data_IF_013197628583
#
_entry.id   IF_013197628583
#
_cell.length_a   1.000
_cell.length_b   1.000
_cell.length_c   1.000
_cell.angle_alpha   90.00
_cell.angle_beta   90.00
_cell.angle_gamma   90.00
#
_symmetry.space_group_name_H-M   'P 1'
#
loop_
_entity.id
_entity.type
_entity.pdbx_description
1 polymer ?
#
# COMPACT_ATOMS: atom_id res chain seq x y z
N UNK A 1 -12.43 -8.16 2.29
CA UNK A 1 -13.75 -8.53 2.60
C UNK A 1 -14.76 -7.97 1.87
N UNK A 2 -15.56 -8.84 1.38
CA UNK A 2 -16.85 -8.46 0.16
C UNK A 2 -18.14 -8.89 0.57
N UNK A 3 -19.05 -8.33 0.77
CA UNK A 3 -20.03 -8.59 0.93
C UNK A 3 -21.50 -7.97 0.24
N UNK A 4 -22.04 -9.10 -0.53
CA UNK A 4 -23.42 -8.61 -1.46
C UNK A 4 -24.51 -8.12 -0.77
N UNK A 5 -24.70 -8.71 0.59
CA UNK A 5 -25.94 -8.20 1.24
C UNK A 5 -25.56 -7.34 2.42
N UNK A 6 -24.71 -5.91 2.71
CA UNK A 6 -24.77 -4.69 4.18
C UNK A 6 -25.68 -5.64 4.93
N UNK A 7 -27.02 -5.92 4.96
CA UNK A 7 -27.54 -6.61 5.77
C UNK A 7 -27.72 -7.10 7.10
N UNK A 8 -27.07 -8.17 6.16
CA UNK A 8 -26.34 -9.08 6.90
C UNK A 8 -25.16 -9.09 7.72
N UNK A 9 -24.47 -8.62 7.52
CA UNK A 9 -23.30 -7.66 8.39
C UNK A 9 -23.75 -6.66 9.27
N UNK A 10 -24.44 -5.98 8.79
CA UNK A 10 -25.03 -4.98 10.20
C UNK A 10 -25.91 -6.00 10.92
N UNK A 11 -26.64 -6.58 10.92
CA UNK A 11 -27.46 -7.93 12.23
C UNK A 11 -26.76 -8.10 12.80
N UNK A 12 -25.32 -8.79 12.49
CA UNK A 12 -24.31 -9.71 13.29
C UNK A 12 -23.66 -8.53 14.08
N UNK A 13 -23.04 -7.35 13.31
CA UNK A 13 -22.45 -6.53 14.32
C UNK A 13 -22.96 -5.07 14.80
N UNK A 14 -23.99 -5.04 14.67
CA UNK A 14 -24.53 -3.76 15.30
C UNK A 14 -24.76 -4.08 16.66
N UNK A 15 -24.66 -3.45 17.49
CA UNK A 15 -25.60 -3.47 18.93
C UNK A 15 -25.90 -1.71 19.39
N UNK A 16 -26.13 -1.02 18.48
CA UNK A 16 -26.72 -0.32 18.52
C UNK A 16 -27.18 0.91 19.82
N UNK A 17 -26.29 0.90 20.71
CA UNK A 17 -26.34 1.09 22.00
C UNK A 17 -27.15 2.59 21.98
N UNK A 18 -28.14 2.80 22.80
CA UNK A 18 -29.11 4.02 23.12
C UNK A 18 -28.50 5.69 22.84
N UNK A 19 -26.81 5.22 23.37
CA UNK A 19 -26.15 6.69 23.51
C UNK A 19 -25.53 6.93 22.37
N UNK A 20 -25.54 6.15 21.30
CA UNK A 20 -24.96 6.28 20.25
C UNK A 20 -26.02 6.69 18.94
N UNK A 21 -27.58 6.69 18.98
CA UNK A 21 -28.12 6.96 18.54
C UNK A 21 -28.58 8.44 18.13
N UNK A 22 -28.53 8.51 16.98
CA UNK A 22 -28.58 10.32 16.54
C UNK A 22 -30.12 10.18 15.55
N UNK A 23 -30.33 11.80 15.46
CA UNK A 23 -31.32 11.91 14.73
C UNK A 23 -30.96 11.43 12.66
N UNK A 24 -29.59 11.07 12.43
CA UNK A 24 -29.80 11.22 11.17
C UNK A 24 -29.36 9.27 11.23
N UNK A 25 -29.78 8.81 12.03
CA UNK A 25 -29.85 7.41 11.85
C UNK A 25 -31.15 6.74 11.29
N UNK A 26 -30.59 5.66 9.98
CA UNK A 26 -31.47 5.68 8.83
C UNK A 26 -31.31 6.51 7.68
N UNK A 27 -30.64 8.06 7.81
CA UNK A 27 -30.66 8.66 6.90
C UNK A 27 -29.59 8.79 6.22
N UNK A 28 -28.16 8.33 7.16
CA UNK A 28 -27.38 8.32 6.75
C UNK A 28 -26.52 6.42 6.86
N UNK A 29 -25.41 6.16 5.97
CA UNK A 29 -25.01 5.03 6.07
C UNK A 29 -24.21 5.02 7.38
N UNK A 30 -24.32 4.33 8.63
CA UNK A 30 -23.67 4.24 9.64
C UNK A 30 -22.47 3.00 9.54
N UNK A 31 -21.30 3.59 9.41
CA UNK A 31 -20.36 2.67 9.48
C UNK A 31 -20.04 1.53 10.35
N UNK A 32 -20.23 2.49 11.84
CA UNK A 32 -19.94 2.12 13.35
C UNK A 32 -20.88 0.41 13.66
N UNK A 33 -22.01 0.29 12.31
CA UNK A 33 -22.47 -1.05 12.52
C UNK A 33 -22.25 -2.02 11.48
N UNK A 34 -20.95 -1.61 10.95
CA UNK A 34 -20.23 -2.43 9.94
C UNK A 34 -19.45 -3.28 10.44
N UNK A 35 -18.98 -2.93 11.83
CA UNK A 35 -17.93 -4.05 12.49
C UNK A 35 -17.55 -3.55 14.16
N UNK A 36 -16.88 -4.39 14.71
CA UNK A 36 -16.46 -4.49 16.33
C UNK A 36 -16.28 -3.66 16.61
N UNK A 37 -15.63 -2.59 16.32
CA UNK A 37 -15.47 -1.31 17.12
C UNK A 37 -16.44 -0.38 16.72
N UNK A 38 -16.60 0.03 18.05
CA UNK A 38 -17.85 1.29 17.67
C UNK A 38 -17.35 2.65 16.97
N UNK A 39 -16.10 2.79 17.90
CA UNK A 39 -15.34 4.65 17.50
C UNK A 39 -14.28 3.67 16.47
N UNK A 40 -14.07 4.60 15.98
CA UNK A 40 -12.71 4.41 14.71
C UNK A 40 -12.11 5.51 14.39
N UNK A 41 -10.40 6.16 14.19
CA UNK A 41 -9.97 7.11 13.94
C UNK A 41 -10.90 7.58 12.18
N UNK A 42 -10.88 8.59 11.94
CA UNK A 42 -11.09 9.20 11.04
C UNK A 42 -9.97 9.05 10.17
N UNK A 43 -9.80 8.26 9.40
CA UNK A 43 -8.36 7.78 8.46
C UNK A 43 -8.79 8.76 7.30
N UNK A 44 -9.99 8.78 6.44
CA UNK A 44 -10.30 9.21 5.56
C UNK A 44 -9.56 11.27 5.92
N UNK A 45 -9.58 11.46 6.73
CA UNK A 45 -9.34 13.12 6.74
C UNK A 45 -7.68 13.35 6.06
N UNK A 46 -6.61 12.10 6.56
CA UNK A 46 -5.77 12.67 5.76
C UNK A 46 -5.62 12.50 4.47
N UNK A 47 -6.32 11.71 3.89
CA UNK A 47 -6.28 11.26 2.10
C UNK A 47 -7.44 12.59 1.46
N UNK A 48 -8.12 13.04 2.76
CA UNK A 48 -8.83 14.54 2.08
C UNK A 48 -7.41 15.71 2.31
N UNK A 49 -6.78 15.86 3.11
CA UNK A 49 -5.59 16.58 3.57
C UNK A 49 -4.40 16.69 2.48
N UNK A 50 -3.82 15.23 1.80
CA UNK A 50 -3.11 14.80 0.85
C UNK A 50 -3.54 15.51 -0.42
N UNK A 51 -5.37 15.29 -0.88
CA UNK A 51 -6.08 15.57 -2.04
C UNK A 51 -6.19 16.58 -2.24
N UNK A 52 -6.33 17.70 -0.94
CA UNK A 52 -6.59 19.32 -0.83
C UNK A 52 -5.44 19.81 -1.18
N UNK A 53 -3.96 19.25 -0.88
CA UNK A 53 -2.86 20.21 -0.30
C UNK A 53 -1.99 19.77 -1.91
N UNK A 54 -2.16 18.47 -2.52
CA UNK A 54 -1.19 18.39 -3.52
C UNK A 54 -2.45 18.40 -4.83
N UNK A 55 -3.44 17.98 -5.08
CA UNK A 55 -4.68 17.95 -5.93
C UNK A 55 -3.72 16.95 -6.64
N UNK A 56 -5.08 16.99 -7.71
CA UNK A 56 -5.13 15.70 -8.41
C UNK A 56 -3.97 15.83 -9.49
N UNK A 57 -3.71 16.95 -9.80
CA UNK A 57 -2.51 17.07 -10.78
C UNK A 57 -0.97 16.84 -10.31
N UNK A 58 -0.62 17.41 -9.03
CA UNK A 58 -0.14 17.16 -8.12
C UNK A 58 0.34 15.31 -8.07
N UNK A 59 -0.44 14.51 -7.75
CA UNK A 59 -0.71 13.21 -7.39
C UNK A 59 -0.46 12.84 -8.43
N UNK A 60 -1.04 13.23 -9.72
CA UNK A 60 -0.11 12.58 -11.09
C UNK A 60 1.37 12.55 -11.75
N UNK A 61 1.83 13.78 -11.13
CA UNK A 61 2.66 14.21 -11.62
C UNK A 61 3.91 13.31 -10.85
N UNK A 62 3.74 13.42 -9.25
CA UNK A 62 4.01 12.48 -8.59
C UNK A 62 4.24 10.93 -8.92
N UNK A 63 3.05 10.32 -9.15
CA UNK A 63 3.44 9.20 -10.11
C UNK A 63 3.84 8.67 -10.69
N UNK A 64 3.90 9.25 -11.59
CA UNK A 64 4.31 9.68 -12.97
C UNK A 64 6.29 9.71 -12.84
N UNK A 65 6.90 10.91 -12.43
CA UNK A 65 7.97 10.84 -12.08
C UNK A 65 8.44 9.15 -10.68
N UNK A 66 7.18 8.89 -10.03
CA UNK A 66 7.96 7.35 -9.60
C UNK A 66 8.20 6.29 -10.66
N UNK A 67 6.87 6.83 -11.27
CA UNK A 67 7.39 5.35 -12.44
C UNK A 67 8.65 5.53 -13.73
N UNK A 68 9.18 7.16 -13.57
CA UNK A 68 10.30 7.26 -14.36
C UNK A 68 11.79 6.90 -13.89
N UNK A 69 11.02 7.23 -12.63
CA UNK A 69 12.85 6.59 -11.79
C UNK A 69 12.69 5.04 -11.66
N UNK A 70 11.17 4.19 -11.69
CA UNK A 70 11.32 2.84 -11.87
C UNK A 70 12.05 2.27 -12.98
N UNK A 71 11.47 2.75 -14.12
CA UNK A 71 12.25 2.58 -15.21
C UNK A 71 14.12 3.15 -15.11
N UNK A 72 14.31 4.19 -14.93
CA UNK A 72 15.31 4.47 -14.83
C UNK A 72 15.80 3.29 -14.07
N UNK A 73 15.67 2.93 -12.83
CA UNK A 73 16.29 1.67 -11.90
C UNK A 73 16.75 0.29 -12.46
N UNK A 74 15.46 0.18 -13.50
CA UNK A 74 15.32 -1.09 -14.17
C UNK A 74 16.51 -1.13 -15.17
N UNK A 75 17.18 0.54 -16.27
CA UNK A 75 17.78 0.22 -17.03
C UNK A 75 18.93 -0.31 -16.29
N UNK A 76 19.62 0.81 -15.18
CA UNK A 76 21.07 0.83 -14.73
C UNK A 76 21.22 -0.63 -13.62
N UNK A 77 20.06 -1.37 -13.92
CA UNK A 77 20.41 -2.71 -13.20
C UNK A 77 20.46 -3.33 -14.12
N UNK A 78 20.17 -3.25 -15.80
CA UNK A 78 20.33 -4.31 -16.35
C UNK A 78 22.24 -4.07 -17.07
N UNK A 79 21.86 -2.74 -17.00
CA UNK A 79 23.60 -2.01 -17.23
C UNK A 79 24.40 -2.29 -16.67
N UNK A 80 24.39 -2.79 -15.54
CA UNK A 80 25.08 -3.03 -14.03
C UNK A 80 25.86 -4.27 -13.92
N UNK A 81 27.00 -4.65 -14.03
CA UNK A 81 27.37 -6.29 -14.10
C UNK A 81 27.21 -6.90 -12.92
N UNK A 82 26.60 -8.50 -12.81
CA UNK A 82 26.25 -8.55 -11.40
C UNK A 82 25.14 -8.71 -11.16
N UNK A 83 23.74 -7.42 -11.55
CA UNK A 83 23.03 -7.50 -11.07
C UNK A 83 21.72 -8.07 -12.27
N UNK A 84 20.57 -8.25 -11.61
CA UNK A 84 19.56 -9.01 -12.36
C UNK A 84 18.44 -8.80 -11.78
N UNK A 85 17.31 -8.09 -12.60
CA UNK A 85 16.22 -8.15 -12.23
C UNK A 85 15.32 -9.52 -12.28
N UNK A 86 14.47 -9.76 -10.98
CA UNK A 86 13.93 -11.07 -10.82
C UNK A 86 13.07 -11.40 -11.06
N UNK A 87 12.11 -10.07 -11.18
CA UNK A 87 10.77 -10.19 -11.68
C UNK A 87 10.52 -8.54 -13.21
N UNK A 88 9.63 -9.27 -13.66
CA UNK A 88 9.13 -7.54 -14.85
C UNK A 88 8.67 -6.24 -13.97
N UNK A 89 9.16 -5.41 -14.19
CA UNK A 89 9.31 -4.42 -13.63
C UNK A 89 7.77 -3.58 -13.65
N UNK A 90 6.59 -3.75 -12.97
CA UNK A 90 5.70 -2.92 -13.17
C UNK A 90 5.55 -2.25 -11.94
N UNK A 91 4.76 -0.87 -12.38
CA UNK A 91 4.72 0.60 -11.47
C UNK A 91 6.02 0.87 -10.50
N UNK A 92 6.03 0.79 -10.05
CA UNK A 92 7.00 1.55 -8.79
C UNK A 92 8.13 0.22 -8.20
N UNK A 93 7.39 -0.61 -8.27
CA UNK A 93 8.53 -2.05 -8.12
C UNK A 93 9.52 -2.58 -8.93
N UNK A 94 10.41 -2.61 -8.43
CA UNK A 94 11.72 -3.10 -8.99
C UNK A 94 12.43 -4.16 -8.17
N UNK A 95 12.25 -5.47 -8.56
CA UNK A 95 12.95 -6.75 -7.73
C UNK A 95 14.48 -6.74 -8.13
N UNK A 96 15.63 -6.68 -7.54
CA UNK A 96 17.11 -6.88 -7.70
C UNK A 96 17.25 -7.74 -7.46
N UNK A 97 18.29 -8.47 -8.07
CA UNK A 97 19.48 -9.29 -7.20
C UNK A 97 21.04 -9.59 -7.40
N UNK A 98 21.43 -9.36 -6.52
CA UNK A 98 23.60 -9.40 -7.36
C UNK A 98 23.37 -11.19 -7.37
N UNK A 99 24.32 -11.38 -8.40
CA UNK A 99 24.23 -12.64 -9.44
C UNK A 99 25.65 -12.76 -9.48
N UNK A 100 26.68 -12.45 -8.93
CA UNK A 100 27.87 -13.02 -9.36
C UNK A 100 28.55 -14.19 -9.68
N UNK A 101 29.14 -14.31 -10.75
CA UNK A 101 29.73 -15.54 -11.09
C UNK A 101 30.50 -16.16 -10.32
N UNK A 102 30.58 -17.47 -9.98
CA UNK A 102 30.65 -18.73 -8.74
C UNK A 102 30.65 -18.60 -7.46
N UNK A 103 29.26 -17.72 -7.22
CA UNK A 103 28.70 -17.44 -6.05
C UNK A 103 27.54 -18.59 -6.20
N UNK A 104 27.34 -19.13 -5.02
CA UNK A 104 26.19 -20.33 -4.73
C UNK A 104 24.44 -19.25 -4.09
N UNK A 105 23.63 -19.92 -4.06
CA UNK A 105 22.29 -19.01 -3.44
C UNK A 105 22.41 -18.94 -2.18
N UNK A 106 22.80 -19.59 -1.51
CA UNK A 106 23.26 -19.54 -0.40
C UNK A 106 24.35 -18.25 0.22
N UNK A 107 25.36 -18.09 -0.43
CA UNK A 107 26.22 -16.90 -0.72
C UNK A 107 25.51 -15.44 -1.04
N UNK A 108 25.36 -15.45 -2.24
CA UNK A 108 24.17 -14.84 -2.09
C UNK A 108 22.87 -14.00 -1.38
N UNK A 109 22.62 -14.70 -1.11
CA UNK A 109 21.15 -14.26 0.32
C UNK A 109 21.60 -13.98 1.71
N UNK A 110 23.19 -14.31 1.95
CA UNK A 110 24.11 -13.73 3.08
C UNK A 110 24.38 -12.48 2.72
N UNK A 111 25.10 -12.05 1.68
CA UNK A 111 25.47 -11.39 1.11
C UNK A 111 24.36 -10.04 0.84
N UNK A 112 23.24 -10.40 0.45
CA UNK A 112 21.99 -9.80 0.24
C UNK A 112 21.71 -8.87 1.38
N UNK A 113 21.09 -10.22 2.57
CA UNK A 113 20.71 -9.72 3.91
C UNK A 113 22.05 -8.42 4.76
N UNK A 114 23.05 -8.40 4.36
CA UNK A 114 24.35 -7.90 5.20
C UNK A 114 23.97 -6.40 4.09
N UNK A 115 24.24 -6.49 2.93
CA UNK A 115 24.12 -5.01 1.81
C UNK A 115 22.35 -4.46 2.74
N UNK A 116 21.31 -5.17 2.50
CA UNK A 116 20.62 -4.60 2.90
C UNK A 116 20.68 -4.53 4.69
N UNK A 117 21.34 -4.44 5.18
CA UNK A 117 21.46 -3.88 6.58
C UNK A 117 22.05 -2.89 6.71
N UNK A 118 22.97 -2.83 5.81
CA UNK A 118 23.87 -1.47 5.65
C UNK A 118 23.45 -0.38 5.22
N UNK A 119 22.04 -0.69 4.38
CA UNK A 119 21.32 0.42 3.57
C UNK A 119 20.57 1.45 4.48
N UNK A 120 20.27 0.59 5.82
CA UNK A 120 19.37 1.40 6.83
C UNK A 120 20.22 1.67 8.14
#
# INVERSE_FOLDING_TARGET
>A
FYTSNPEHLIRVMSTNPSYLQTYADGQVTNYRDWGIPLGRRMRALKLWFLLKSEGAEGLRKRLRRDLENAKWLEQQSCATPNWKLVAPVQLQTVCVRYDAPGMTDEEIDVWTLEWVSNIN
#
